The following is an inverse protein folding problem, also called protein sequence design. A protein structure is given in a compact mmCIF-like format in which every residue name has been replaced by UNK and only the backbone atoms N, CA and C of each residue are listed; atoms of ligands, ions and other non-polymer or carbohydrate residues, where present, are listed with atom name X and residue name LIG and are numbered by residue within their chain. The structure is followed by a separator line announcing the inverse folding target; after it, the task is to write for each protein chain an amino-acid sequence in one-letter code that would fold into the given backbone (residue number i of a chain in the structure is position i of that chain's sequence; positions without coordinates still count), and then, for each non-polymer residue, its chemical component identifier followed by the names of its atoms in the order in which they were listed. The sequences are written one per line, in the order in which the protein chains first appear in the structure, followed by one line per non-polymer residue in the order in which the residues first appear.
data_IF_767320908004
#
_entry.id   IF_767320908004
#
_cell.length_a   1.000
_cell.length_b   1.000
_cell.length_c   1.000
_cell.angle_alpha   90.00
_cell.angle_beta   90.00
_cell.angle_gamma   90.00
#
_symmetry.space_group_name_H-M   'P 1'
#
loop_
_entity.id
_entity.type
_entity.pdbx_description
1 polymer ?
#
# COMPACT_ATOMS: atom_id res chain seq x y z
N UNK A 1 5.09 5.58 -15.28
CA UNK A 1 3.61 5.74 -15.83
C UNK A 1 3.09 4.25 -16.25
N UNK A 2 3.94 3.33 -16.58
CA UNK A 2 3.43 1.72 -16.82
C UNK A 2 3.65 1.19 -15.34
N UNK A 3 3.95 1.48 -14.34
CA UNK A 3 3.19 1.25 -12.76
C UNK A 3 2.38 1.55 -12.26
N UNK A 4 1.78 3.08 -12.69
CA UNK A 4 0.31 3.13 -12.30
C UNK A 4 -0.64 2.38 -13.02
N UNK A 5 -0.48 2.52 -14.39
CA UNK A 5 -0.94 2.09 -15.22
C UNK A 5 -1.75 0.18 -14.92
N UNK A 6 -0.49 -0.38 -14.33
CA UNK A 6 -0.76 -1.77 -13.98
C UNK A 6 -1.14 -1.97 -12.56
N UNK A 7 -0.56 -0.88 -11.69
CA UNK A 7 -1.29 -1.01 -9.91
C UNK A 7 -3.26 -0.22 -10.05
N UNK A 8 -3.27 0.64 -11.33
CA UNK A 8 -4.90 1.02 -11.11
C UNK A 8 -5.45 -0.34 -11.64
N UNK A 9 -5.04 -0.86 -13.17
CA UNK A 9 -5.69 -2.29 -13.58
C UNK A 9 -5.80 -3.13 -12.11
N UNK A 10 -4.66 -3.43 -11.75
CA UNK A 10 -4.96 -4.67 -10.95
C UNK A 10 -5.82 -4.43 -9.66
N UNK A 11 -6.27 -2.82 -9.01
CA UNK A 11 -7.10 -2.76 -8.40
C UNK A 11 -8.75 -2.52 -8.91
N UNK A 12 -8.93 -2.54 -9.98
CA UNK A 12 -10.05 -2.38 -10.72
C UNK A 12 -10.44 -3.88 -10.71
N UNK A 13 -9.55 -4.51 -11.01
CA UNK A 13 -9.62 -6.08 -11.17
C UNK A 13 -10.25 -6.73 -10.21
N UNK A 14 -9.17 -6.76 -8.51
CA UNK A 14 -9.80 -6.66 -7.56
C UNK A 14 -10.58 -5.99 -6.74
N UNK A 15 -11.40 -4.96 -7.54
CA UNK A 15 -12.57 -4.16 -7.02
C UNK A 15 -14.10 -5.18 -7.86
N UNK A 16 -13.56 -5.64 -9.31
CA UNK A 16 -14.77 -5.96 -9.87
C UNK A 16 -15.00 -7.45 -9.12
N UNK A 17 -13.54 -8.00 -8.74
CA UNK A 17 -13.73 -9.41 -8.38
C UNK A 17 -14.48 -9.68 -7.24
N UNK A 18 -13.93 -8.14 -6.07
CA UNK A 18 -14.55 -8.42 -4.70
C UNK A 18 -15.63 -8.28 -4.72
N UNK A 19 -16.37 -8.10 -5.71
CA UNK A 19 -17.60 -7.71 -5.31
C UNK A 19 -17.79 -5.86 -4.60
N UNK A 20 -17.23 -5.27 -4.97
CA UNK A 20 -16.98 -3.78 -4.48
C UNK A 20 -15.81 -3.36 -3.41
N UNK A 21 -15.47 -2.13 -2.76
CA UNK A 21 -14.81 -2.15 -1.95
C UNK A 21 -15.22 -2.28 -0.49
N UNK A 22 -16.25 -1.96 -0.41
CA UNK A 22 -16.84 -2.40 0.92
C UNK A 22 -17.14 -3.77 1.21
N UNK A 23 -17.31 -4.69 0.53
CA UNK A 23 -17.06 -6.18 0.58
C UNK A 23 -15.40 -6.82 0.87
N UNK A 24 -14.75 -6.14 -0.08
CA UNK A 24 -13.43 -6.38 0.63
C UNK A 24 -12.75 -6.35 1.82
N UNK A 25 -12.96 -5.02 2.21
CA UNK A 25 -13.07 -4.36 3.58
C UNK A 25 -13.95 -5.17 4.48
N UNK A 26 -15.04 -5.51 4.52
CA UNK A 26 -15.88 -6.58 5.08
C UNK A 26 -15.16 -7.77 4.88
N UNK A 27 -14.65 -8.39 4.47
CA UNK A 27 -13.85 -9.91 4.43
C UNK A 27 -12.67 -10.05 4.79
N UNK A 28 -11.75 -8.26 5.27
CA UNK A 28 -10.79 -8.21 5.89
C UNK A 28 -10.59 -9.01 7.15
N UNK A 29 -9.71 -9.86 6.90
CA UNK A 29 -9.47 -10.86 8.44
C UNK A 29 -9.17 -9.68 9.35
N UNK A 30 -10.22 -8.82 10.22
CA UNK A 30 -9.62 -8.13 11.34
C UNK A 30 -9.29 -9.27 12.44
N UNK A 31 -8.13 -8.79 12.82
CA UNK A 31 -7.39 -9.77 14.02
C UNK A 31 -8.30 -9.90 15.03
N UNK A 32 -8.79 -10.93 15.63
CA UNK A 32 -9.76 -10.46 16.72
C UNK A 32 -9.27 -10.31 17.96
N UNK A 33 -9.55 -9.24 18.41
CA UNK A 33 -9.10 -8.45 19.81
C UNK A 33 -7.60 -7.86 19.74
N UNK A 34 -7.09 -6.90 19.34
CA UNK A 34 -6.66 -6.09 20.53
C UNK A 34 -5.49 -6.31 21.41
N UNK A 35 -4.77 -7.91 21.42
CA UNK A 35 -3.26 -7.87 21.72
C UNK A 35 -3.09 -8.55 20.77
N UNK A 36 -1.68 -7.68 20.63
CA UNK A 36 -0.57 -7.59 19.32
C UNK A 36 0.01 -8.71 19.88
N UNK A 37 0.41 -8.76 21.12
CA UNK A 37 1.61 -9.43 21.39
C UNK A 37 1.53 -10.82 22.37
N UNK A 38 2.08 -11.62 22.42
CA UNK A 38 1.72 -12.80 23.21
C UNK A 38 2.68 -12.46 24.39
N UNK A 39 2.09 -11.79 25.63
CA UNK A 39 3.03 -11.58 27.30
C UNK A 39 2.51 -10.06 27.26
N UNK A 40 2.87 -9.04 26.44
CA UNK A 40 2.23 -7.80 26.89
C UNK A 40 0.90 -7.61 26.74
N UNK A 41 0.31 -6.59 27.55
CA UNK A 41 -0.66 -5.90 27.74
C UNK A 41 -0.71 -4.68 27.04
N UNK A 42 0.21 -4.38 25.38
CA UNK A 42 -0.10 -3.41 24.43
C UNK A 42 -1.07 -3.59 23.75
N UNK A 43 -2.03 -2.53 23.93
CA UNK A 43 -3.57 -2.09 22.85
C UNK A 43 -2.58 -1.75 21.12
N UNK A 44 -3.20 -2.85 20.59
CA UNK A 44 -3.04 -2.37 18.96
C UNK A 44 -3.19 -0.44 18.81
N UNK A 45 -4.10 -0.33 19.22
CA UNK A 45 -4.08 1.09 19.16
C UNK A 45 -3.57 1.97 19.69
N UNK A 46 -2.84 1.51 20.84
CA UNK A 46 -1.58 2.40 21.20
C UNK A 46 -0.31 2.34 20.82
N UNK A 47 0.06 0.60 19.94
CA UNK A 47 0.87 0.96 19.35
C UNK A 47 0.90 1.62 17.91
N UNK A 48 -0.03 1.52 17.57
CA UNK A 48 -0.66 2.19 16.53
C UNK A 48 -0.47 3.56 16.46
N UNK A 49 -1.19 4.15 17.44
CA UNK A 49 -1.23 5.91 18.07
C UNK A 49 0.68 6.04 17.86
N UNK A 50 1.34 5.31 18.65
CA UNK A 50 2.81 6.02 18.75
C UNK A 50 3.46 6.00 18.04
N UNK A 51 3.11 4.67 16.56
CA UNK A 51 3.97 4.54 15.43
C UNK A 51 3.30 5.72 14.48
N UNK A 52 2.26 5.70 14.35
CA UNK A 52 1.40 7.19 13.76
C UNK A 52 1.89 8.54 13.91
N UNK A 53 2.44 8.75 15.32
CA UNK A 53 3.04 10.16 15.96
C UNK A 53 4.24 10.47 15.66
N UNK A 54 4.87 9.22 15.64
CA UNK A 54 6.43 8.86 15.41
C UNK A 54 7.06 9.34 14.22
N UNK A 55 5.62 8.71 12.82
CA UNK A 55 5.53 9.00 11.60
C UNK A 55 5.58 10.53 11.44
N UNK A 56 4.81 10.88 12.25
CA UNK A 56 4.36 12.00 11.58
C UNK A 56 5.41 13.32 12.13
N UNK A 57 5.84 13.11 13.28
CA UNK A 57 7.47 13.95 13.45
C UNK A 57 8.33 13.68 12.79
N UNK A 58 8.45 12.43 11.83
CA UNK A 58 9.35 12.10 11.45
C UNK A 58 8.81 12.62 9.43
N UNK A 59 8.29 12.80 8.86
CA UNK A 59 7.78 13.43 8.01
C UNK A 59 7.61 15.07 8.27
N UNK A 60 7.34 15.55 9.37
CA UNK A 60 7.68 16.94 9.63
C UNK A 60 9.01 17.09 9.31
N UNK A 61 9.69 16.68 9.83
CA UNK A 61 11.15 16.72 10.11
C UNK A 61 12.07 16.61 8.81
N UNK A 62 11.40 15.71 8.06
CA UNK A 62 11.93 15.27 6.57
C UNK A 62 11.56 16.83 5.63
N UNK A 63 10.29 17.17 5.53
CA UNK A 63 9.55 18.06 4.95
C UNK A 63 10.41 19.06 5.20
N UNK A 64 11.24 19.83 6.48
CA UNK A 64 11.87 20.95 6.52
C UNK A 64 13.16 20.58 6.18
N UNK A 65 13.80 19.17 5.37
CA UNK A 65 14.96 19.26 4.63
C UNK A 65 14.42 19.87 3.55
N UNK A 66 16.20 21.04 3.54
CA UNK A 66 16.17 21.93 1.97
C UNK A 66 15.83 20.95 0.98
N UNK A 67 16.15 19.79 0.98
CA UNK A 67 16.07 19.23 -0.54
C UNK A 67 14.74 18.28 -0.57
N UNK A 68 14.00 18.22 0.21
CA UNK A 68 12.58 18.17 0.21
C UNK A 68 11.74 19.33 -0.10
N UNK A 69 12.07 20.65 0.70
CA UNK A 69 11.33 21.76 -0.05
C UNK A 69 11.69 22.43 -0.84
N UNK A 70 12.64 21.75 -1.79
CA UNK A 70 13.00 22.24 -3.08
C UNK A 70 11.65 22.13 -3.89
N UNK A 71 10.57 21.40 -4.01
CA UNK A 71 9.56 21.37 -5.12
C UNK A 71 8.37 22.51 -4.61
N UNK A 72 8.72 22.91 -3.21
CA UNK A 72 7.31 24.13 -3.00
C UNK A 72 8.30 25.23 -3.11
N UNK A 73 9.74 25.38 -2.94
CA UNK A 73 10.18 26.54 -3.11
C UNK A 73 10.07 26.97 -5.08
N UNK A 74 9.76 25.70 -5.95
CA UNK A 74 9.88 25.98 -7.38
C UNK A 74 8.43 26.53 -7.62
N UNK A 75 7.69 26.66 -7.05
CA UNK A 75 6.35 27.43 -7.32
C UNK A 75 6.34 28.75 -7.44
N UNK A 76 5.41 28.67 -8.52
CA UNK A 76 5.39 30.26 -8.48
C UNK A 76 5.37 31.16 -7.24
N UNK A 77 4.36 30.79 -6.75
CA UNK A 77 3.59 32.03 -5.58
C UNK A 77 3.06 30.68 -4.34
N UNK A 78 2.92 31.25 -3.41
CA UNK A 78 2.49 30.43 -2.26
C UNK A 78 0.76 29.55 -2.24
N UNK A 79 0.30 30.47 -2.64
CA UNK A 79 -0.88 29.63 -3.53
C UNK A 79 -0.95 28.55 -4.17
N UNK A 80 0.25 28.16 -5.35
CA UNK A 80 0.69 27.23 -6.35
C UNK A 80 0.87 26.46 -5.40
N UNK A 81 2.03 26.63 -4.41
CA UNK A 81 2.71 25.53 -3.77
C UNK A 81 1.63 25.09 -2.62
N UNK A 82 0.77 25.72 -2.13
CA UNK A 82 -0.18 25.05 -0.90
C UNK A 82 -1.40 24.35 -2.14
N UNK A 83 -1.73 24.66 -3.46
CA UNK A 83 -2.10 23.58 -4.29
C UNK A 83 -1.42 22.36 -4.34
N UNK A 84 -0.50 22.34 -5.16
CA UNK A 84 0.69 21.10 -5.18
C UNK A 84 0.74 20.21 -3.91
N UNK A 85 0.73 20.88 -2.41
CA UNK A 85 1.08 19.70 -1.36
C UNK A 85 -0.43 19.51 -1.16
N UNK A 86 -1.54 20.14 -1.64
CA UNK A 86 -3.10 19.50 -1.49
C UNK A 86 -2.72 18.36 -2.08
N UNK A 87 -2.47 18.35 -3.42
CA UNK A 87 -2.97 17.44 -4.90
C UNK A 87 -1.71 16.53 -4.19
N UNK A 88 -0.84 16.79 -4.24
CA UNK A 88 0.34 15.51 -3.45
C UNK A 88 -0.40 14.27 -2.34
N UNK A 89 -1.27 15.23 -1.32
CA UNK A 89 -1.67 14.77 0.04
C UNK A 89 -2.84 13.71 -0.74
N UNK A 90 -3.41 14.19 -1.59
CA UNK A 90 -4.96 13.51 -2.10
C UNK A 90 -4.55 12.32 -2.66
N UNK A 91 -3.15 12.59 -3.75
CA UNK A 91 -2.78 11.88 -4.70
C UNK A 91 -1.98 10.06 -3.46
N UNK A 92 -1.46 10.72 -2.57
CA UNK A 92 -0.68 9.75 -1.95
C UNK A 92 -1.55 8.90 -0.93
N UNK A 93 -2.86 9.67 -0.17
CA UNK A 93 -3.66 9.02 0.14
C UNK A 93 -4.64 7.92 -1.14
N UNK A 94 -4.94 8.42 -1.75
CA UNK A 94 -6.10 8.05 -2.90
C UNK A 94 -4.57 6.36 -3.14
N UNK A 95 -3.57 6.94 -3.87
CA UNK A 95 -2.53 5.47 -4.21
C UNK A 95 -2.30 4.56 -3.04
N UNK A 96 -2.63 4.82 -2.01
CA UNK A 96 -2.37 3.71 -1.03
C UNK A 96 -3.53 2.89 -1.20
N UNK A 97 -4.90 3.49 -0.96
CA UNK A 97 -6.16 2.43 -1.49
C UNK A 97 -5.62 1.61 -2.84
N UNK A 98 -5.34 1.99 -3.83
CA UNK A 98 -5.12 1.35 -5.32
C UNK A 98 -3.97 0.64 -5.10
N UNK A 99 -2.90 0.90 -4.16
CA UNK A 99 -1.64 -0.26 -4.23
C UNK A 99 -1.82 -1.10 -3.67
N UNK A 100 -2.65 -1.23 -2.29
CA UNK A 100 -2.59 -2.41 -1.33
C UNK A 100 -4.45 -3.12 -1.73
N UNK A 101 -5.54 -2.80 -2.01
CA UNK A 101 -6.59 -3.10 -2.89
C UNK A 101 -6.33 -4.67 -3.23
N UNK A 102 -5.17 -5.16 -4.04
CA UNK A 102 -5.09 -6.23 -4.24
C UNK A 102 -4.80 -7.65 -3.37
N UNK A 103 -3.87 -6.76 -2.63
CA UNK A 103 -3.44 -8.01 -1.29
C UNK A 103 -4.23 -7.70 -0.18
N UNK A 104 -5.20 -6.88 -0.13
CA UNK A 104 -6.72 -6.86 0.91
C UNK A 104 -7.60 -7.84 0.42
N UNK A 105 -7.52 -7.59 -0.94
CA UNK A 105 -8.53 -8.82 -1.80
C UNK A 105 -7.76 -10.64 -1.49
N UNK A 106 -6.78 -10.19 -1.81
CA UNK A 106 -6.20 -11.86 -1.58
C UNK A 106 -6.22 -12.57 0.01
N UNK A 107 -5.61 -11.66 0.73
CA UNK A 107 -5.85 -11.64 2.54
C UNK A 107 -7.52 -11.85 2.89
N UNK A 108 -8.58 -11.09 2.42
CA UNK A 108 -9.79 -11.19 2.72
C UNK A 108 -10.44 -12.81 2.23
N UNK A 109 -9.51 -13.40 1.10
CA UNK A 109 -10.14 -15.11 0.44
C UNK A 109 -9.58 -15.89 1.22
N UNK A 110 -8.82 -16.05 2.14
CA UNK A 110 -8.27 -16.70 3.58
C UNK A 110 -6.74 -17.46 2.54
N UNK A 111 -6.47 -17.30 1.48
CA UNK A 111 -5.59 -18.03 0.67
C UNK A 111 -4.31 -18.38 1.52
N UNK A 112 -4.07 -19.49 1.49
CA UNK A 112 -2.82 -20.05 2.18
C UNK A 112 -1.42 -19.82 1.48
N UNK A 113 -1.03 -18.46 1.67
CA UNK A 113 0.07 -17.96 0.72
C UNK A 113 1.56 -18.29 1.33
N UNK A 114 1.43 -19.34 2.47
CA UNK A 114 2.73 -20.46 2.78
C UNK A 114 2.89 -21.05 1.95
N UNK A 115 1.93 -21.90 1.48
CA UNK A 115 2.00 -23.45 1.32
C UNK A 115 2.14 -22.67 -0.57
N UNK A 116 1.34 -21.35 -0.70
CA UNK A 116 1.95 -21.27 -2.66
C UNK A 116 4.16 -21.19 -2.23
N UNK A 117 3.84 -20.24 -1.63
CA UNK A 117 5.47 -19.85 -1.24
C UNK A 117 6.05 -20.43 -0.22
N UNK A 118 6.24 -21.62 -0.48
CA UNK A 118 7.27 -21.90 0.96
C UNK A 118 8.14 -21.78 0.87
N UNK A 119 9.23 -21.11 0.12
CA UNK A 119 10.19 -20.73 0.33
C UNK A 119 10.50 -19.14 0.85
N UNK A 120 9.22 -18.61 0.65
CA UNK A 120 9.37 -17.31 1.55
C UNK A 120 9.52 -17.52 3.41
N UNK A 121 8.65 -18.60 3.97
CA UNK A 121 8.84 -18.24 5.32
C UNK A 121 7.69 -17.64 6.24
N UNK A 122 8.04 -16.88 6.93
CA UNK A 122 7.74 -15.83 7.70
C UNK A 122 7.21 -14.96 6.47
N UNK A 123 7.62 -14.60 5.43
CA UNK A 123 7.69 -13.38 4.47
C UNK A 123 6.55 -14.08 3.59
N UNK A 124 5.49 -14.79 3.49
CA UNK A 124 4.60 -15.28 2.74
C UNK A 124 4.04 -14.06 1.89
N UNK A 125 3.36 -13.59 3.22
CA UNK A 125 2.28 -12.57 3.20
C UNK A 125 2.77 -11.18 2.07
N UNK A 126 4.14 -11.11 1.78
CA UNK A 126 4.79 -9.42 1.22
C UNK A 126 4.30 -10.57 -0.44
N UNK A 127 4.05 -11.56 -1.13
CA UNK A 127 3.75 -12.33 -1.64
C UNK A 127 2.39 -12.04 -2.38
N UNK A 128 1.59 -11.46 -1.47
CA UNK A 128 -0.22 -11.86 -1.99
C UNK A 128 -0.16 -10.71 -2.81
N UNK A 129 0.59 -9.56 -3.44
CA UNK A 129 0.67 -9.25 -4.27
C UNK A 129 0.72 -9.79 -5.55
N UNK A 130 1.98 -10.46 -5.89
CA UNK A 130 2.23 -11.17 -6.97
C UNK A 130 1.58 -12.02 -7.05
N UNK A 131 0.86 -12.82 -5.98
CA UNK A 131 -0.02 -14.23 -5.92
C UNK A 131 -1.36 -13.72 -6.79
N UNK A 132 -1.71 -12.25 -6.68
CA UNK A 132 -3.04 -11.76 -7.48
C UNK A 132 -2.70 -11.66 -8.42
N UNK A 133 -1.38 -11.18 -8.95
CA UNK A 133 -1.07 -10.59 -10.56
C UNK A 133 -1.02 -11.90 -11.29
N UNK A 134 -0.54 -12.81 -10.22
CA UNK A 134 -0.36 -14.54 -11.57
C UNK A 134 -1.71 -15.12 -11.37
N UNK A 135 -2.53 -15.05 -10.72
CA UNK A 135 -3.89 -15.68 -10.64
C UNK A 135 -5.15 -14.84 -11.63
N UNK A 136 -4.71 -13.97 -11.03
CA UNK A 136 -6.46 -12.77 -11.85
C UNK A 136 -5.77 -12.23 -13.24
N UNK A 137 -4.52 -12.09 -13.34
CA UNK A 137 -4.05 -11.65 -14.56
C UNK A 137 -3.66 -12.05 -15.71
N UNK A 138 -4.00 -11.43 -17.05
CA UNK A 138 -3.04 -12.05 -17.96
C UNK A 138 -1.71 -12.10 -18.04
N UNK A 139 -1.48 -13.34 -18.97
CA UNK A 139 0.07 -13.66 -19.58
C UNK A 139 0.22 -12.56 -19.68
N UNK A 140 1.81 -12.27 -19.36
CA UNK A 140 3.43 -11.29 -19.40
C UNK A 140 2.65 -10.10 -18.41
N UNK A 141 1.59 -10.21 -17.78
CA UNK A 141 1.39 -8.59 -16.39
C UNK A 141 2.20 -8.86 -15.24
N UNK A 142 2.41 -10.36 -15.06
CA UNK A 142 3.68 -10.67 -13.58
C UNK A 142 4.99 -10.19 -14.51
N UNK A 143 5.45 -10.26 -15.59
CA UNK A 143 7.09 -9.76 -15.92
C UNK A 143 6.82 -8.42 -16.23
N UNK A 144 5.85 -7.63 -17.19
CA UNK A 144 5.51 -5.86 -16.89
C UNK A 144 5.46 -5.46 -15.10
N UNK A 145 5.31 -6.26 -14.41
CA UNK A 145 5.05 -5.93 -12.97
C UNK A 145 6.87 -5.74 -12.51
N UNK A 146 7.19 -6.96 -12.45
CA UNK A 146 8.70 -7.30 -12.31
C UNK A 146 9.53 -5.94 -13.02
N UNK A 147 9.46 -6.41 -14.36
CA UNK A 147 9.93 -5.05 -15.18
C UNK A 147 9.94 -3.91 -14.88
N UNK A 148 8.59 -3.45 -14.49
CA UNK A 148 8.49 -1.82 -13.64
C UNK A 148 9.11 -2.06 -12.28
N UNK A 149 8.72 -2.82 -11.20
CA UNK A 149 9.59 -2.66 -9.84
C UNK A 149 11.19 -2.46 -10.66
N UNK A 150 11.73 -3.18 -11.09
CA UNK A 150 13.13 -2.84 -11.56
C UNK A 150 13.32 -1.72 -11.87
N UNK A 151 12.64 -1.37 -12.45
CA UNK A 151 12.66 0.28 -13.42
C UNK A 151 12.68 1.61 -12.45
N UNK A 152 12.41 0.97 -11.33
CA UNK A 152 11.91 2.08 -10.17
C UNK A 152 12.75 2.15 -9.12
N UNK A 153 13.31 0.92 -9.35
CA UNK A 153 14.77 0.79 -8.45
C UNK A 153 16.34 0.94 -8.58
N UNK A 154 16.23 1.11 -9.86
CA UNK A 154 17.61 1.54 -10.75
C UNK A 154 17.29 3.56 -11.13
#
# INVERSE_FOLDING_TARGET
VIIMAVTITCAAVAIVQGGGVTEIISNFPVAESGSFVAGNNLNYLSIFSIWAFFIFVKQFSITNNMLNSYRYLAAKDSKNAKKAALLACVLMLGGVFIWFMPSWYIAGQGVDLAAAYPDAGNKAGDFAYLYFVQEYMPAGMVGLLVAAMFAATM
#
